data_IF_987966446654
#
_entry.id   IF_987966446654
#
_cell.length_a   1.000
_cell.length_b   1.000
_cell.length_c   1.000
_cell.angle_alpha   90.00
_cell.angle_beta   90.00
_cell.angle_gamma   90.00
#
_symmetry.space_group_name_H-M   'P 1'
#
loop_
_entity.id
_entity.type
_entity.pdbx_description
1 polymer ?
#
# COMPACT_ATOMS: atom_id res chain seq x y z
N UNK A 1 -6.54 10.85 -3.07
CA UNK A 1 -4.97 10.69 -4.07
C UNK A 1 -4.29 9.13 -3.47
N UNK A 2 -3.63 8.87 -4.47
CA UNK A 2 -2.98 7.11 -4.26
C UNK A 2 -2.12 7.52 -3.13
N UNK A 3 -1.98 6.88 -1.95
CA UNK A 3 -1.07 6.80 -1.44
C UNK A 3 0.74 7.08 -2.23
N UNK A 4 1.65 7.77 -1.36
CA UNK A 4 3.09 7.77 -1.97
C UNK A 4 3.51 6.55 -1.81
N UNK A 5 3.37 5.79 -0.95
CA UNK A 5 4.12 4.91 -0.67
C UNK A 5 3.62 3.08 -1.06
N UNK A 6 2.46 3.36 -2.20
CA UNK A 6 1.85 2.35 -2.69
C UNK A 6 2.81 2.22 -3.81
N UNK A 7 3.37 1.37 -4.07
CA UNK A 7 3.76 0.51 -5.36
C UNK A 7 2.72 -0.82 -5.87
N UNK A 8 3.46 -1.00 -7.27
CA UNK A 8 2.60 -1.95 -8.05
C UNK A 8 4.28 -2.89 -8.61
N UNK A 9 4.26 -3.95 -8.07
CA UNK A 9 5.20 -4.89 -8.40
C UNK A 9 5.27 -6.58 -8.70
N UNK A 10 5.52 -6.79 -9.76
CA UNK A 10 5.06 -8.27 -10.28
C UNK A 10 6.69 -9.20 -9.71
N UNK A 11 7.01 -8.99 -8.99
CA UNK A 11 8.40 -10.09 -8.44
C UNK A 11 8.65 -9.67 -7.36
N UNK A 12 9.69 -10.34 -6.74
CA UNK A 12 9.77 -10.94 -5.27
C UNK A 12 10.94 -10.86 -5.40
N UNK A 13 12.34 -10.57 -5.02
CA UNK A 13 13.49 -11.84 -5.70
C UNK A 13 13.48 -12.43 -6.73
N UNK A 14 13.59 -13.94 -6.65
CA UNK A 14 13.49 -14.93 -7.44
C UNK A 14 11.48 -15.54 -7.98
N UNK A 15 10.73 -14.61 -7.18
CA UNK A 15 9.45 -15.15 -7.46
C UNK A 15 8.88 -13.90 -8.56
N UNK A 16 8.42 -14.71 -9.27
CA UNK A 16 7.45 -13.75 -10.20
C UNK A 16 5.79 -14.01 -10.07
N UNK A 17 4.80 -12.83 -10.28
CA UNK A 17 3.80 -13.53 -10.23
C UNK A 17 2.69 -13.02 -12.02
N UNK A 18 1.86 -13.54 -11.83
CA UNK A 18 1.46 -13.21 -13.11
C UNK A 18 0.85 -11.75 -13.09
N UNK A 19 0.97 -11.56 -12.30
CA UNK A 19 -0.14 -9.81 -11.90
C UNK A 19 0.81 -8.96 -11.18
N UNK A 20 0.30 -7.85 -11.37
CA UNK A 20 0.90 -6.80 -10.50
C UNK A 20 0.12 -6.89 -9.12
N UNK A 21 1.08 -6.92 -7.89
CA UNK A 21 0.55 -6.71 -6.66
C UNK A 21 1.16 -5.28 -5.82
N UNK A 22 -0.32 -5.00 -4.95
CA UNK A 22 -0.05 -4.22 -4.31
C UNK A 22 1.32 -4.10 -3.22
N UNK A 23 2.25 -3.32 -3.04
CA UNK A 23 3.50 -3.44 -2.06
C UNK A 23 3.76 -1.85 -1.71
N UNK A 24 3.75 -2.41 -0.20
CA UNK A 24 3.62 -0.94 0.83
C UNK A 24 5.92 -1.16 1.07
N UNK A 25 5.95 0.47 0.26
CA UNK A 25 7.09 0.46 0.90
C UNK A 25 7.32 1.17 2.03
N UNK A 26 6.42 1.22 3.13
CA UNK A 26 7.05 1.69 4.17
C UNK A 26 7.49 0.57 5.40
N UNK A 27 6.34 -0.59 5.27
CA UNK A 27 6.83 -1.38 5.99
C UNK A 27 7.35 -2.43 5.10
N UNK A 28 7.85 -2.73 3.80
CA UNK A 28 8.32 -3.31 2.62
C UNK A 28 7.92 -4.64 2.07
N UNK A 29 6.86 -4.74 2.67
CA UNK A 29 5.77 -6.21 2.44
C UNK A 29 4.83 -5.83 1.42
N UNK A 30 4.47 -7.10 0.55
CA UNK A 30 3.39 -7.16 -0.38
C UNK A 30 2.07 -7.22 0.46
N UNK A 31 1.07 -6.33 0.21
CA UNK A 31 0.03 -5.94 1.04
C UNK A 31 -1.52 -6.53 0.57
N UNK A 32 -2.30 -6.67 1.21
CA UNK A 32 -3.84 -7.47 1.13
C UNK A 32 -4.73 -6.64 -0.03
N UNK A 33 -5.39 -6.98 -0.51
CA UNK A 33 -5.97 -5.76 -2.18
C UNK A 33 -7.06 -4.99 -0.97
N UNK A 34 -7.29 -5.48 0.14
CA UNK A 34 -8.37 -4.58 1.44
C UNK A 34 -7.28 -3.52 1.41
N UNK A 35 -6.07 -3.78 1.66
CA UNK A 35 -5.49 -2.64 2.27
C UNK A 35 -5.01 -1.56 1.29
N UNK A 36 -4.68 -2.36 -0.04
CA UNK A 36 -4.23 -1.33 -1.24
C UNK A 36 -5.60 -0.65 -1.98
N UNK A 37 -7.00 -1.23 -1.06
CA UNK A 37 -7.98 -0.15 -1.48
C UNK A 37 -7.87 0.90 -0.32
N UNK A 38 -7.14 1.00 0.59
CA UNK A 38 -7.05 2.03 1.71
C UNK A 38 -6.12 3.04 0.84
N UNK A 39 -4.79 1.89 0.45
CA UNK A 39 -3.76 3.28 -0.06
C UNK A 39 -4.30 3.81 -1.58
N UNK A 40 -5.15 3.03 -1.56
CA UNK A 40 -6.05 3.79 -3.28
C UNK A 40 -7.21 4.89 -3.36
N UNK A 41 -7.15 5.24 -1.48
CA UNK A 41 -8.25 5.73 -1.58
C UNK A 41 -9.72 5.47 -1.87
N UNK A 42 -10.31 4.40 -2.13
CA UNK A 42 -11.20 3.61 -2.45
C UNK A 42 -12.76 3.90 -1.72
N UNK A 43 -13.58 3.58 -1.96
CA UNK A 43 -14.82 2.82 -1.46
C UNK A 43 -14.42 3.94 -0.17
N UNK A 44 -14.56 5.20 -0.09
CA UNK A 44 -14.48 6.50 0.89
C UNK A 44 -13.17 5.95 1.76
N UNK A 45 -12.68 5.35 1.89
CA UNK A 45 -11.11 5.36 2.68
C UNK A 45 -10.33 6.17 1.91
N UNK A 46 -9.37 6.61 3.30
CA UNK A 46 -8.27 7.47 2.94
C UNK A 46 -7.07 7.01 3.94
N UNK A 47 -5.87 6.97 3.03
CA UNK A 47 -5.08 6.40 3.51
C UNK A 47 -4.30 7.70 4.56
N UNK A 48 -4.57 8.64 4.39
CA UNK A 48 -4.23 9.91 6.03
C UNK A 48 -4.95 9.35 6.87
N UNK A 49 -6.15 9.10 6.99
CA UNK A 49 -7.04 8.69 8.37
C UNK A 49 -6.74 7.27 8.57
N UNK A 50 -7.27 6.10 7.23
CA UNK A 50 -7.37 4.83 8.24
C UNK A 50 -6.18 3.82 7.61
N UNK A 51 -5.35 4.48 7.32
CA UNK A 51 -3.76 3.34 7.10
C UNK A 51 -3.19 3.74 8.08
N UNK A 52 -2.68 3.52 9.39
CA UNK A 52 -1.96 3.36 10.66
C UNK A 52 -0.42 3.29 9.79
N UNK A 53 0.60 2.56 8.98
CA UNK A 53 1.25 2.64 8.63
C UNK A 53 1.81 4.33 8.12
N UNK A 54 0.68 4.38 6.86
CA UNK A 54 0.96 5.99 6.35
C UNK A 54 1.01 6.75 7.60
N UNK A 55 0.45 7.05 8.46
CA UNK A 55 0.14 7.58 9.34
C UNK A 55 1.18 8.03 10.24
N UNK A 56 2.38 7.10 10.85
CA UNK A 56 3.13 6.53 11.41
C UNK A 56 3.99 7.25 11.02
N UNK A 57 4.37 6.52 9.28
CA UNK A 57 5.28 7.51 8.55
C UNK A 57 5.21 8.64 8.35
N UNK A 58 4.25 9.35 8.34
CA UNK A 58 3.99 10.66 7.86
C UNK A 58 3.93 11.70 8.92
N UNK A 59 4.01 10.79 10.47
CA UNK A 59 3.98 11.84 11.71
C UNK A 59 2.68 12.30 11.89
N UNK A 60 1.29 11.60 11.40
CA UNK A 60 0.11 12.08 11.74
C UNK A 60 -0.68 11.48 12.67
N UNK A 61 -0.27 11.96 14.32
CA UNK A 61 -0.07 10.63 15.30
C UNK A 61 -1.97 11.81 15.79
#
# INVERSE_FOLDING_TARGET
MTCPHLSYRRTDGELEFDTERAYCTVIDEFVSPMRADVCNDRHELDHERDCEHYREAAGLE
#
